data_IF_503796304990
#
_entry.id   IF_503796304990
#
_cell.length_a   1.000
_cell.length_b   1.000
_cell.length_c   1.000
_cell.angle_alpha   90.00
_cell.angle_beta   90.00
_cell.angle_gamma   90.00
#
_symmetry.space_group_name_H-M   'P 1'
#
loop_
_entity.id
_entity.type
_entity.pdbx_description
1 polymer ?
#
# COMPACT_ATOMS: atom_id res chain seq x y z
N UNK A 1 21.35 27.59 -21.04
CA UNK A 1 21.00 26.32 -20.93
C UNK A 1 19.72 25.27 -21.67
N UNK A 2 20.17 24.89 -22.17
CA UNK A 2 18.59 24.29 -23.31
C UNK A 2 18.29 22.98 -22.69
N UNK A 3 16.86 22.34 -22.76
CA UNK A 3 16.84 21.49 -21.82
C UNK A 3 17.49 19.94 -22.80
N UNK A 4 17.51 19.89 -23.83
CA UNK A 4 18.71 19.06 -24.42
C UNK A 4 19.55 19.03 -23.87
N UNK A 5 20.57 19.69 -23.13
CA UNK A 5 21.57 19.74 -22.49
C UNK A 5 21.42 19.25 -21.16
N UNK A 6 20.63 19.76 -20.61
CA UNK A 6 19.92 19.58 -19.05
C UNK A 6 19.72 17.20 -18.88
N UNK A 7 18.86 17.20 -19.92
CA UNK A 7 18.39 16.03 -20.36
C UNK A 7 20.06 14.52 -20.97
N UNK A 8 20.95 15.42 -21.66
CA UNK A 8 22.12 14.63 -21.63
C UNK A 8 22.63 15.00 -20.20
N UNK A 9 23.48 15.50 -19.66
CA UNK A 9 23.81 15.63 -18.55
C UNK A 9 23.26 15.15 -17.76
N UNK A 10 21.91 14.98 -17.57
CA UNK A 10 21.50 14.63 -16.39
C UNK A 10 21.29 12.63 -16.19
N UNK A 11 21.37 11.96 -17.87
CA UNK A 11 21.10 10.89 -18.31
C UNK A 11 22.80 10.27 -17.90
N UNK A 12 23.77 11.58 -18.10
CA UNK A 12 24.94 10.81 -17.79
C UNK A 12 25.42 10.58 -16.22
N UNK A 13 24.73 11.43 -15.77
CA UNK A 13 25.06 11.08 -14.34
C UNK A 13 24.31 10.41 -13.79
N UNK A 14 23.32 9.72 -14.61
CA UNK A 14 22.46 8.14 -14.17
C UNK A 14 23.22 7.05 -15.08
N UNK A 15 24.83 7.31 -15.86
CA UNK A 15 25.46 6.10 -15.43
C UNK A 15 25.50 5.94 -17.61
N UNK A 16 25.35 6.89 -17.82
CA UNK A 16 25.12 6.78 -19.96
C UNK A 16 26.19 7.42 -20.09
N UNK A 17 26.81 7.06 -21.42
CA UNK A 17 27.17 7.62 -22.08
C UNK A 17 26.47 8.78 -23.33
N UNK A 18 26.49 9.94 -23.43
CA UNK A 18 25.60 10.74 -24.34
C UNK A 18 26.46 11.77 -24.97
N UNK A 19 25.79 11.54 -26.46
CA UNK A 19 26.06 12.89 -27.34
C UNK A 19 24.79 13.88 -27.94
N UNK A 20 24.93 14.64 -27.89
CA UNK A 20 23.82 15.63 -28.74
C UNK A 20 24.44 15.95 -29.99
N UNK A 21 23.06 16.09 -30.96
CA UNK A 21 23.17 16.29 -32.32
C UNK A 21 21.91 17.15 -32.16
N UNK A 22 21.99 18.32 -32.95
CA UNK A 22 20.31 19.04 -32.77
C UNK A 22 19.67 19.16 -31.72
N UNK A 23 18.65 18.94 -31.63
CA UNK A 23 17.66 18.48 -30.77
C UNK A 23 17.53 16.93 -30.07
N UNK A 24 18.53 16.29 -30.42
CA UNK A 24 18.63 14.79 -30.28
C UNK A 24 19.74 14.47 -29.17
N UNK A 25 19.27 13.71 -27.95
CA UNK A 25 19.96 13.18 -27.32
C UNK A 25 20.49 11.89 -27.41
N UNK A 26 21.86 11.68 -28.04
CA UNK A 26 22.01 9.89 -28.66
C UNK A 26 23.26 9.43 -27.44
N UNK A 27 22.33 8.43 -27.09
CA UNK A 27 22.77 7.54 -25.87
C UNK A 27 23.45 6.26 -26.02
N UNK A 28 24.34 5.98 -25.99
CA UNK A 28 25.38 4.95 -26.38
C UNK A 28 25.11 3.60 -25.33
N UNK A 29 24.39 2.13 -25.91
CA UNK A 29 24.28 1.51 -25.02
C UNK A 29 25.86 0.47 -24.80
N UNK A 30 25.70 -0.28 -24.02
CA UNK A 30 26.69 -1.24 -23.67
C UNK A 30 27.12 -2.30 -24.96
N UNK A 31 25.84 -2.63 -26.14
CA UNK A 31 25.99 -3.40 -26.96
C UNK A 31 27.00 -2.36 -28.44
N UNK A 32 26.69 -0.84 -28.04
CA UNK A 32 27.67 0.04 -28.92
C UNK A 32 26.81 0.24 -29.82
N UNK A 33 25.60 -0.21 -29.76
CA UNK A 33 23.97 0.48 -30.93
C UNK A 33 24.12 1.98 -29.84
N UNK A 34 23.53 2.66 -30.96
CA UNK A 34 22.59 4.09 -30.49
C UNK A 34 21.35 4.26 -29.97
N UNK A 35 20.77 4.72 -28.72
CA UNK A 35 19.38 4.89 -28.81
C UNK A 35 19.65 7.23 -28.77
N UNK A 36 18.43 7.05 -29.72
CA UNK A 36 18.14 8.42 -29.88
C UNK A 36 17.07 8.70 -29.38
N UNK A 37 17.15 10.12 -28.07
CA UNK A 37 16.29 10.74 -27.38
C UNK A 37 15.54 12.10 -28.29
N UNK A 38 14.86 12.13 -28.49
CA UNK A 38 14.06 13.43 -29.25
C UNK A 38 13.77 14.29 -28.12
N UNK A 39 14.04 15.22 -28.37
CA UNK A 39 13.44 16.54 -27.04
C UNK A 39 12.76 17.13 -28.30
N UNK A 40 11.54 17.74 -28.01
CA UNK A 40 10.65 18.59 -28.80
C UNK A 40 10.65 20.06 -28.50
N UNK A 41 10.20 21.29 -29.11
CA UNK A 41 10.34 22.82 -29.39
C UNK A 41 9.91 22.95 -28.01
N UNK A 42 8.39 21.91 -27.69
CA UNK A 42 7.63 22.40 -26.64
C UNK A 42 7.96 22.27 -25.22
N UNK A 43 8.91 20.48 -24.89
CA UNK A 43 9.60 20.42 -23.49
C UNK A 43 10.95 21.72 -23.35
N UNK A 44 11.39 22.21 -24.39
CA UNK A 44 12.35 23.32 -24.31
C UNK A 44 11.42 24.87 -23.98
N UNK A 45 10.30 24.81 -24.58
CA UNK A 45 9.35 26.37 -23.90
C UNK A 45 9.39 26.01 -22.51
N UNK A 46 8.81 24.55 -22.11
CA UNK A 46 8.05 24.49 -21.32
C UNK A 46 9.40 24.38 -20.31
N UNK A 47 10.33 24.23 -20.46
CA UNK A 47 11.78 24.19 -19.15
C UNK A 47 12.00 25.72 -19.13
N UNK A 48 12.26 26.38 -20.49
CA UNK A 48 12.51 27.99 -20.50
C UNK A 48 11.30 28.60 -19.26
N UNK A 49 10.55 28.52 -19.65
CA UNK A 49 8.96 29.14 -18.54
C UNK A 49 9.32 28.36 -17.26
N UNK A 50 9.72 27.31 -16.99
CA UNK A 50 10.25 26.83 -15.12
C UNK A 50 10.70 27.68 -14.89
N UNK A 51 12.23 27.81 -15.54
CA UNK A 51 13.60 28.70 -15.05
C UNK A 51 13.40 29.97 -15.06
N UNK A 52 12.31 30.37 -15.64
CA UNK A 52 12.24 31.88 -15.80
C UNK A 52 10.95 32.51 -15.05
N UNK A 53 10.50 31.60 -14.19
CA UNK A 53 9.42 31.71 -13.41
C UNK A 53 10.31 32.15 -11.95
N UNK A 54 9.19 33.37 -11.45
CA UNK A 54 9.87 33.82 -10.31
C UNK A 54 9.67 33.19 -9.11
N UNK A 55 8.55 32.46 -9.20
CA UNK A 55 8.67 31.64 -7.59
C UNK A 55 8.24 30.28 -8.09
N UNK A 56 9.18 29.16 -8.55
CA UNK A 56 8.88 28.02 -8.69
C UNK A 56 10.03 26.65 -7.45
N UNK A 57 9.36 26.34 -7.06
CA UNK A 57 9.69 25.30 -5.93
C UNK A 57 8.79 23.74 -6.16
N UNK A 58 9.51 22.60 -6.17
CA UNK A 58 9.44 21.01 -6.10
C UNK A 58 9.89 20.86 -4.81
N UNK A 59 8.44 19.93 -3.80
CA UNK A 59 8.75 19.18 -3.15
C UNK A 59 8.78 18.06 -3.72
N UNK A 60 9.77 17.64 -3.58
CA UNK A 60 9.85 15.59 -3.92
C UNK A 60 9.51 14.84 -2.75
N UNK A 61 8.92 14.97 -1.56
CA UNK A 61 8.02 13.94 -0.75
C UNK A 61 7.19 13.93 -1.27
N UNK A 62 6.10 14.87 -1.72
CA UNK A 62 4.94 15.50 -1.68
C UNK A 62 4.82 15.23 -2.78
N UNK A 63 5.68 15.27 -3.88
CA UNK A 63 5.47 15.56 -5.29
C UNK A 63 4.51 16.73 -5.84
N UNK A 64 4.94 18.14 -4.96
CA UNK A 64 4.01 19.01 -4.89
C UNK A 64 5.01 20.08 -5.96
N UNK A 65 4.19 20.47 -6.98
CA UNK A 65 4.77 21.61 -7.52
C UNK A 65 4.16 23.02 -6.86
N UNK A 66 4.86 23.96 -7.20
CA UNK A 66 3.79 25.69 -7.29
C UNK A 66 5.27 26.33 -8.00
N UNK A 67 4.47 26.94 -8.79
CA UNK A 67 4.87 27.78 -9.48
C UNK A 67 3.74 28.65 -9.88
N UNK A 68 4.64 30.26 -9.50
CA UNK A 68 3.52 31.38 -9.08
C UNK A 68 3.05 31.60 -8.62
N UNK A 69 1.73 31.43 -9.07
CA UNK A 69 -0.27 31.03 -8.26
C UNK A 69 -0.75 29.76 -8.32
N UNK A 70 0.22 28.61 -9.15
CA UNK A 70 -0.58 27.87 -9.69
C UNK A 70 0.07 26.43 -8.58
N UNK A 71 -0.32 25.86 -8.22
CA UNK A 71 -0.04 24.37 -7.10
C UNK A 71 -0.59 23.06 -8.00
N UNK A 72 0.80 22.42 -8.31
CA UNK A 72 0.30 21.08 -9.40
C UNK A 72 0.65 19.92 -7.98
N UNK A 73 -0.04 18.96 -8.15
CA UNK A 73 -0.02 17.81 -7.34
C UNK A 73 -0.59 16.16 -7.78
N UNK A 74 0.04 15.77 -7.52
CA UNK A 74 0.00 14.12 -8.23
C UNK A 74 -1.22 13.87 -7.53
N UNK A 75 -2.04 13.21 -8.49
CA UNK A 75 -3.03 12.11 -8.11
C UNK A 75 -3.12 10.57 -8.18
N UNK A 76 -3.84 9.78 -7.57
CA UNK A 76 -4.13 8.26 -7.68
C UNK A 76 -5.95 8.18 -7.49
N UNK A 77 -5.79 7.39 -9.13
CA UNK A 77 -7.41 6.76 -9.10
C UNK A 77 -7.47 5.49 -8.42
N UNK A 78 -8.31 5.86 -7.52
CA UNK A 78 -8.87 4.69 -6.81
C UNK A 78 -9.99 3.64 -7.18
N UNK A 79 -10.90 3.48 -8.69
CA UNK A 79 -11.51 3.10 -9.40
C UNK A 79 -10.41 2.25 -10.60
N UNK A 80 -10.52 1.29 -10.83
CA UNK A 80 -10.09 0.10 -11.78
C UNK A 80 -10.50 0.41 -13.16
N UNK A 81 -12.15 0.74 -13.06
CA UNK A 81 -13.00 1.11 -14.35
C UNK A 81 -12.84 2.10 -15.14
N UNK A 82 -11.86 3.07 -14.58
CA UNK A 82 -11.39 4.42 -15.38
C UNK A 82 -10.34 4.40 -16.08
N UNK A 83 -9.79 3.32 -16.10
CA UNK A 83 -8.17 3.15 -16.47
C UNK A 83 -7.87 3.70 -17.80
N UNK A 84 -8.70 3.77 -18.76
CA UNK A 84 -8.56 4.15 -20.06
C UNK A 84 -9.48 5.31 -20.30
N UNK A 85 -9.67 6.08 -19.72
CA UNK A 85 -10.61 7.22 -19.64
C UNK A 85 -9.79 8.26 -19.33
N UNK A 86 -8.91 9.59 -20.47
CA UNK A 86 -7.99 9.96 -20.08
C UNK A 86 -8.58 11.67 -20.64
N UNK A 87 -9.71 11.60 -19.70
CA UNK A 87 -10.56 12.63 -19.57
C UNK A 87 -9.56 13.85 -18.28
N UNK A 88 -9.78 14.95 -19.06
CA UNK A 88 -8.92 16.12 -18.44
C UNK A 88 -10.15 17.03 -17.89
N UNK A 89 -10.63 16.82 -16.95
CA UNK A 89 -11.82 18.10 -16.43
C UNK A 89 -11.30 19.35 -15.90
N UNK A 90 -12.11 20.06 -16.24
CA UNK A 90 -11.46 21.79 -15.89
C UNK A 90 -12.60 22.05 -14.90
N UNK A 91 -12.71 22.99 -13.60
CA UNK A 91 -13.72 23.22 -12.46
C UNK A 91 -13.41 24.23 -12.66
N UNK A 92 -14.14 25.59 -11.79
CA UNK A 92 -14.09 26.69 -11.49
C UNK A 92 -14.73 26.87 -10.26
N UNK A 93 -13.81 27.25 -9.56
CA UNK A 93 -14.88 27.83 -8.32
C UNK A 93 -15.18 29.24 -7.92
N UNK A 94 -16.14 29.82 -7.23
CA UNK A 94 -16.75 30.88 -7.10
C UNK A 94 -15.89 32.26 -7.16
N UNK A 95 -14.61 32.35 -6.64
CA UNK A 95 -13.55 33.08 -6.97
C UNK A 95 -13.05 33.06 -8.81
N UNK A 96 -13.53 32.44 -9.50
CA UNK A 96 -13.03 32.50 -10.65
C UNK A 96 -11.89 31.77 -11.17
N UNK A 97 -11.11 30.92 -9.38
CA UNK A 97 -9.99 29.67 -9.37
C UNK A 97 -10.13 28.75 -10.47
N UNK A 98 -9.48 28.42 -11.01
CA UNK A 98 -9.55 27.11 -11.82
C UNK A 98 -8.97 25.89 -11.33
N UNK A 99 -9.81 24.68 -11.49
CA UNK A 99 -9.16 23.54 -11.15
C UNK A 99 -9.08 22.71 -12.18
N UNK A 100 -7.89 21.96 -12.93
CA UNK A 100 -7.44 20.84 -13.85
C UNK A 100 -7.13 19.67 -13.15
N UNK A 101 -8.11 18.78 -13.64
CA UNK A 101 -7.48 17.57 -13.52
C UNK A 101 -7.27 16.88 -14.57
N UNK A 102 -6.23 16.59 -14.81
CA UNK A 102 -5.54 15.47 -16.03
C UNK A 102 -4.41 15.03 -15.90
N UNK A 103 -3.71 14.93 -17.35
CA UNK A 103 -2.03 14.68 -17.45
C UNK A 103 -1.35 15.77 -16.87
N UNK A 104 -0.22 15.08 -16.30
CA UNK A 104 0.73 16.28 -15.69
C UNK A 104 1.21 17.22 -16.44
N UNK A 105 1.19 18.64 -16.30
CA UNK A 105 2.15 19.78 -16.67
C UNK A 105 3.45 19.47 -17.18
N UNK A 106 3.87 19.57 -18.55
CA UNK A 106 4.97 19.84 -18.65
C UNK A 106 6.38 19.94 -17.63
N UNK A 107 5.79 21.45 -16.93
CA UNK A 107 6.81 21.81 -15.94
C UNK A 107 6.84 20.59 -15.19
N UNK A 108 5.70 20.06 -14.35
CA UNK A 108 5.73 18.91 -13.43
C UNK A 108 6.96 17.90 -14.11
N UNK A 109 6.43 17.35 -15.20
CA UNK A 109 7.40 16.32 -15.31
C UNK A 109 9.11 16.90 -15.83
N UNK A 110 9.26 18.03 -15.69
CA UNK A 110 10.88 18.18 -15.94
C UNK A 110 11.05 18.40 -14.08
N UNK A 111 10.29 19.36 -13.53
CA UNK A 111 10.71 19.25 -11.85
C UNK A 111 11.22 17.98 -11.46
N UNK A 112 9.96 17.04 -11.57
CA UNK A 112 10.15 15.28 -10.89
C UNK A 112 11.86 14.90 -11.61
N UNK A 113 11.63 15.40 -13.24
CA UNK A 113 13.12 14.70 -14.13
C UNK A 113 14.51 15.49 -12.97
N UNK A 114 13.99 16.45 -13.04
CA UNK A 114 15.67 17.02 -11.86
C UNK A 114 15.60 16.89 -10.66
N UNK A 115 14.33 16.28 -9.95
CA UNK A 115 14.54 15.89 -8.77
C UNK A 115 15.30 14.56 -8.45
N UNK A 116 15.80 14.17 -6.94
CA UNK A 116 16.75 12.83 -7.04
C UNK A 116 15.68 11.93 -6.27
N UNK A 117 14.18 12.06 -6.56
CA UNK A 117 13.24 10.99 -6.91
C UNK A 117 13.43 10.12 -8.39
N UNK A 118 13.43 11.04 -9.21
CA UNK A 118 14.04 10.64 -10.99
C UNK A 118 14.64 9.28 -10.52
N UNK A 119 15.91 9.06 -9.98
CA UNK A 119 17.09 8.40 -10.01
C UNK A 119 16.55 6.90 -9.71
N UNK A 120 15.21 7.05 -8.54
CA UNK A 120 14.86 5.53 -8.16
C UNK A 120 13.91 5.50 -10.01
N UNK A 121 13.00 6.17 -9.86
CA UNK A 121 12.21 5.93 -11.25
C UNK A 121 12.82 5.51 -12.42
N UNK A 122 14.27 5.77 -12.35
CA UNK A 122 14.90 5.87 -13.55
C UNK A 122 15.62 4.26 -13.63
N UNK A 123 15.88 3.58 -12.68
CA UNK A 123 16.74 2.74 -12.18
C UNK A 123 15.73 1.32 -12.67
N UNK A 124 14.33 1.51 -11.62
CA UNK A 124 13.17 0.65 -12.40
C UNK A 124 12.68 0.21 -13.14
N UNK A 125 12.36 1.87 -14.29
CA UNK A 125 11.57 2.05 -15.62
C UNK A 125 12.15 2.29 -16.53
N UNK A 126 13.07 3.03 -16.36
CA UNK A 126 13.78 3.82 -17.79
C UNK A 126 15.52 3.01 -18.30
N UNK A 127 16.31 2.77 -16.88
CA UNK A 127 17.22 1.58 -17.20
C UNK A 127 17.84 0.83 -18.19
N UNK A 128 15.98 -0.47 -17.84
CA UNK A 128 16.24 -1.41 -18.99
C UNK A 128 15.98 -0.84 -20.38
N UNK A 129 14.91 -0.12 -20.43
CA UNK A 129 14.69 0.73 -21.89
C UNK A 129 15.87 1.35 -22.62
N UNK A 130 16.18 2.25 -22.19
CA UNK A 130 17.41 2.40 -22.56
C UNK A 130 18.88 1.19 -22.97
N UNK A 131 19.06 0.83 -22.08
CA UNK A 131 20.20 -0.42 -22.46
C UNK A 131 19.74 -1.49 -23.04
N UNK A 132 18.25 -2.67 -23.09
CA UNK A 132 18.00 -4.05 -23.86
C UNK A 132 16.98 -3.41 -24.60
N UNK A 133 16.57 -2.27 -24.98
CA UNK A 133 15.68 -2.18 -25.89
C UNK A 133 15.75 -2.02 -27.47
N UNK A 134 14.93 -2.48 -28.43
CA UNK A 134 15.44 -2.57 -29.87
C UNK A 134 14.91 -1.09 -30.30
N UNK A 135 13.98 -0.99 -29.61
CA UNK A 135 14.03 0.64 -29.96
C UNK A 135 14.84 1.79 -30.55
N UNK A 136 14.92 2.26 -31.47
CA UNK A 136 16.28 3.04 -32.33
C UNK A 136 15.86 4.83 -31.75
N UNK A 137 14.49 5.26 -31.89
CA UNK A 137 14.14 6.31 -31.30
C UNK A 137 13.17 6.52 -30.39
N UNK A 138 13.36 7.52 -29.53
CA UNK A 138 12.70 7.44 -28.53
C UNK A 138 11.77 9.09 -28.71
N UNK A 139 10.77 9.52 -28.14
CA UNK A 139 10.77 10.48 -27.46
C UNK A 139 10.76 11.39 -25.84
N UNK A 140 11.25 12.32 -25.72
CA UNK A 140 11.80 12.26 -24.70
C UNK A 140 10.57 12.07 -23.38
N UNK A 141 9.34 11.84 -23.90
CA UNK A 141 8.14 11.92 -22.63
C UNK A 141 7.94 10.44 -22.67
N UNK A 142 8.67 9.52 -23.39
CA UNK A 142 9.00 8.18 -22.95
C UNK A 142 9.92 7.65 -21.43
N UNK A 143 10.91 8.91 -21.95
CA UNK A 143 11.91 8.46 -20.01
C UNK A 143 11.61 9.26 -19.04
N UNK A 144 10.44 10.18 -19.09
CA UNK A 144 9.87 11.11 -18.36
C UNK A 144 8.38 10.47 -17.57
N UNK A 145 8.74 11.12 -15.99
CA UNK A 145 7.42 10.34 -15.44
C UNK A 145 6.61 11.71 -15.62
N UNK A 146 5.19 10.49 -16.41
CA UNK A 146 3.73 11.52 -16.53
C UNK A 146 2.55 10.98 -16.32
N UNK A 147 2.90 11.07 -14.70
CA UNK A 147 1.62 10.92 -13.81
C UNK A 147 -0.13 11.57 -14.12
N UNK A 148 -0.85 11.26 -13.82
CA UNK A 148 -2.05 12.18 -13.51
C UNK A 148 -1.63 12.98 -12.56
N UNK A 149 -1.98 14.21 -12.31
CA UNK A 149 -2.32 15.63 -11.14
C UNK A 149 -3.55 16.29 -11.46
N UNK A 150 -3.64 17.03 -10.16
CA UNK A 150 -4.22 18.37 -10.40
C UNK A 150 -3.36 19.30 -9.98
N UNK A 151 -4.27 20.49 -11.20
CA UNK A 151 -3.51 21.88 -10.91
C UNK A 151 -4.73 22.75 -10.22
N UNK A 152 -4.77 23.46 -9.40
CA UNK A 152 -5.04 24.51 -9.00
C UNK A 152 -4.48 25.95 -9.18
N UNK A 153 -5.10 26.94 -10.53
CA UNK A 153 -4.69 27.80 -10.18
C UNK A 153 -5.69 28.74 -9.47
N UNK A 154 -4.89 29.99 -8.84
CA UNK A 154 -5.33 30.90 -8.35
C UNK A 154 -5.80 32.55 -9.07
N UNK A 155 -6.89 32.84 -9.14
CA UNK A 155 -7.07 34.42 -9.55
C UNK A 155 -6.54 35.41 -8.65
N UNK A 156 -5.50 36.57 -8.83
CA UNK A 156 -4.82 37.03 -8.43
C UNK A 156 -3.51 36.68 -7.23
N UNK A 157 -2.76 37.08 -6.64
CA UNK A 157 -1.35 37.40 -5.69
C UNK A 157 -1.88 36.56 -4.59
N UNK A 158 -1.48 35.62 -3.80
CA UNK A 158 -1.19 34.94 -2.71
C UNK A 158 0.03 34.37 -2.45
N UNK A 159 -0.09 34.41 -0.98
CA UNK A 159 1.43 34.21 -0.56
C UNK A 159 1.64 32.37 -0.48
N UNK A 160 2.62 32.02 -0.81
CA UNK A 160 2.95 30.31 -0.63
C UNK A 160 2.29 29.30 0.16
N UNK A 161 2.12 29.66 1.71
CA UNK A 161 1.99 28.79 2.78
C UNK A 161 0.09 29.05 2.59
N UNK A 162 -0.47 29.97 1.88
CA UNK A 162 -1.47 30.00 2.52
C UNK A 162 -2.04 29.76 0.93
N UNK A 163 -1.66 29.40 -0.18
CA UNK A 163 -1.95 29.09 -1.12
C UNK A 163 -1.94 27.48 -1.14
N UNK A 164 -1.27 27.05 -0.48
CA UNK A 164 -0.97 25.42 -0.64
C UNK A 164 -2.33 24.79 0.69
N UNK A 165 -2.55 25.41 1.46
CA UNK A 165 -3.48 25.22 2.30
C UNK A 165 -5.22 25.22 1.68
N UNK A 166 -4.87 26.36 0.83
CA UNK A 166 -6.61 26.33 -0.16
C UNK A 166 -6.50 26.04 -1.26
N UNK A 167 -5.73 25.84 -1.81
CA UNK A 167 -5.26 24.42 -2.69
C UNK A 167 -5.86 23.23 -2.56
N UNK A 168 -5.09 22.37 -1.43
CA UNK A 168 -5.64 21.58 -1.09
C UNK A 168 -6.91 21.35 -0.67
N UNK A 169 -7.73 22.39 -0.11
CA UNK A 169 -9.36 22.28 0.27
C UNK A 169 -10.10 22.63 -0.97
N UNK A 170 -9.36 23.37 -1.95
CA UNK A 170 -10.51 23.46 -3.10
C UNK A 170 -10.48 22.16 -3.78
N UNK A 171 -8.95 21.44 -3.86
CA UNK A 171 -8.53 20.51 -4.86
C UNK A 171 -9.18 19.18 -4.35
N UNK A 172 -9.95 19.34 -2.58
CA UNK A 172 -10.64 17.83 -2.62
C UNK A 172 -11.65 18.44 -2.48
N UNK A 173 -12.62 19.19 -2.70
CA UNK A 173 -13.95 19.55 -3.16
C UNK A 173 -14.10 19.12 -4.45
N UNK A 174 -13.05 19.64 -5.48
CA UNK A 174 -13.01 18.79 -6.91
C UNK A 174 -12.84 17.71 -7.37
N UNK A 175 -12.16 16.92 -6.39
CA UNK A 175 -12.29 14.87 -6.65
C UNK A 175 -13.33 15.14 -5.90
N UNK A 176 -14.17 15.50 -5.01
CA UNK A 176 -15.41 14.49 -4.58
C UNK A 176 -16.41 15.40 -5.53
N UNK A 177 -16.68 16.34 -6.19
CA UNK A 177 -17.34 16.06 -7.41
C UNK A 177 -17.35 15.23 -8.39
N UNK A 178 -16.21 15.40 -8.80
CA UNK A 178 -15.66 14.24 -9.73
C UNK A 178 -16.46 12.69 -9.83
N UNK A 179 -15.98 12.26 -7.91
CA UNK A 179 -16.11 11.27 -7.85
C UNK A 179 -18.04 10.94 -7.58
N UNK A 180 -18.89 11.94 -7.18
CA UNK A 180 -20.13 12.05 -7.37
C UNK A 180 -20.72 12.21 -8.80
N UNK A 181 -20.06 13.25 -9.27
CA UNK A 181 -21.19 13.90 -10.56
C UNK A 181 -20.64 12.81 -12.00
N UNK A 182 -19.07 12.44 -11.98
CA UNK A 182 -18.51 11.65 -13.56
C UNK A 182 -17.99 9.89 -12.45
N UNK A 183 -18.37 9.45 -11.64
CA UNK A 183 -17.68 8.33 -10.90
C UNK A 183 -16.02 8.18 -11.48
N UNK A 184 -15.83 9.54 -11.12
CA UNK A 184 -14.24 9.45 -11.42
C UNK A 184 -13.72 9.51 -9.98
N UNK A 185 -13.32 8.32 -9.52
CA UNK A 185 -12.38 8.29 -7.47
C UNK A 185 -11.15 8.72 -7.74
N UNK A 186 -10.92 9.90 -7.19
CA UNK A 186 -9.67 10.06 -7.44
C UNK A 186 -9.05 10.94 -5.81
N UNK A 187 -7.92 10.54 -5.30
CA UNK A 187 -7.30 11.00 -4.42
C UNK A 187 -6.14 11.55 -4.77
N UNK A 188 -5.58 12.84 -4.05
CA UNK A 188 -4.20 13.52 -3.78
C UNK A 188 -3.09 12.32 -3.28
N UNK A 189 -2.23 11.98 -4.01
CA UNK A 189 -0.98 11.15 -3.76
C UNK A 189 -0.79 11.09 -2.58
N UNK A 190 -0.53 10.45 -1.57
CA UNK A 190 0.62 10.61 -0.21
C UNK A 190 2.04 10.01 -0.40
N UNK A 191 2.49 10.50 -0.04
CA UNK A 191 4.24 9.26 0.22
C UNK A 191 3.71 8.76 1.28
N UNK A 192 4.07 7.30 0.73
CA UNK A 192 3.84 5.69 1.51
C UNK A 192 5.44 5.99 2.19
N UNK A 193 5.32 5.31 3.66
CA UNK A 193 6.11 5.49 4.65
C UNK A 193 6.90 3.95 3.96
N UNK A 194 8.19 4.16 3.34
CA UNK A 194 9.03 3.35 2.53
C UNK A 194 9.00 1.50 3.48
N UNK A 195 8.81 1.70 4.73
CA UNK A 195 9.33 1.22 5.48
C UNK A 195 8.53 -0.36 5.77
N UNK A 196 7.52 -0.38 5.38
CA UNK A 196 7.07 -1.86 5.19
C UNK A 196 6.70 -2.44 3.91
N UNK A 197 6.31 -2.14 3.01
CA UNK A 197 5.89 -2.85 1.62
C UNK A 197 7.21 -3.35 0.67
N UNK A 198 8.26 -3.08 1.13
CA UNK A 198 9.09 -3.70 0.08
C UNK A 198 9.88 -5.51 1.09
N UNK A 199 9.53 -5.00 2.44
CA UNK A 199 9.86 -6.12 3.33
C UNK A 199 8.77 -7.15 3.37
N UNK A 200 7.53 -6.42 2.96
CA UNK A 200 6.29 -7.15 3.14
C UNK A 200 5.49 -8.19 1.91
N UNK A 201 6.57 -8.21 0.86
CA UNK A 201 6.46 -8.44 -0.39
C UNK A 201 7.14 -9.61 -1.01
N UNK A 202 8.22 -10.28 -0.44
CA UNK A 202 9.32 -10.46 -0.35
C UNK A 202 10.18 -10.11 -1.61
N UNK A 203 11.28 -10.86 -2.22
CA UNK A 203 11.83 -11.55 -3.03
C UNK A 203 10.90 -12.01 -4.11
N UNK A 204 11.37 -12.13 -5.47
CA UNK A 204 10.23 -12.69 -6.65
C UNK A 204 10.81 -13.71 -6.62
N UNK A 205 10.62 -15.24 -6.33
CA UNK A 205 11.28 -16.20 -6.47
C UNK A 205 10.83 -16.89 -7.76
N UNK A 206 11.88 -16.94 -8.58
CA UNK A 206 11.77 -17.50 -9.71
C UNK A 206 11.52 -19.07 -9.85
N UNK A 207 10.67 -19.54 -9.82
CA UNK A 207 10.33 -20.98 -9.21
C UNK A 207 9.24 -21.33 -10.35
N UNK A 208 9.93 -22.42 -11.32
CA UNK A 208 8.45 -22.92 -12.53
C UNK A 208 8.11 -23.89 -12.17
N UNK A 209 8.18 -24.38 -11.06
CA UNK A 209 7.52 -25.76 -10.56
C UNK A 209 6.49 -25.05 -9.55
N UNK A 210 5.67 -26.01 -10.34
CA UNK A 210 4.16 -26.27 -9.47
C UNK A 210 3.81 -26.64 -8.03
N UNK A 211 3.58 -26.74 -7.11
CA UNK A 211 2.98 -27.93 -6.32
C UNK A 211 2.07 -28.75 -6.36
N UNK A 212 2.18 -29.58 -5.86
CA UNK A 212 0.98 -30.63 -6.04
C UNK A 212 -0.50 -30.88 -4.94
N UNK A 213 -0.27 -29.76 -3.85
CA UNK A 213 -1.21 -29.16 -3.19
C UNK A 213 -2.52 -28.66 -3.87
N UNK A 214 -3.65 -29.11 -3.39
CA UNK A 214 -5.06 -28.46 -3.42
C UNK A 214 -5.52 -27.78 -2.47
N UNK A 215 -6.06 -26.72 -2.69
CA UNK A 215 -5.90 -25.28 -2.02
C UNK A 215 -7.73 -25.25 -1.95
N UNK A 216 -8.23 -24.72 -0.80
CA UNK A 216 -9.70 -24.43 -0.79
C UNK A 216 -10.30 -23.19 -1.64
N UNK A 217 -10.76 -22.69 -2.46
CA UNK A 217 -11.00 -21.99 -3.45
C UNK A 217 -11.28 -20.71 -2.63
N UNK A 218 -12.24 -20.86 -1.34
CA UNK A 218 -12.81 -19.74 -1.03
C UNK A 218 -11.70 -18.40 -0.24
N UNK A 219 -10.59 -19.86 1.17
CA UNK A 219 -9.85 -19.30 0.99
C UNK A 219 -8.52 -18.46 0.31
N UNK A 220 -8.04 -19.07 -1.06
CA UNK A 220 -7.53 -18.50 -1.91
C UNK A 220 -7.62 -17.39 -2.58
N UNK A 221 -9.31 -17.21 -2.13
CA UNK A 221 -9.97 -15.59 -3.14
C UNK A 221 -9.86 -14.65 -1.96
N UNK A 222 -9.87 -15.49 -0.81
CA UNK A 222 -9.65 -13.78 0.23
C UNK A 222 -8.23 -13.73 0.05
N UNK A 223 -7.54 -15.03 -0.31
CA UNK A 223 -6.06 -13.98 0.38
C UNK A 223 -5.77 -13.24 -1.17
N UNK A 224 -6.09 -13.59 -2.38
CA UNK A 224 -5.78 -13.11 -3.55
C UNK A 224 -6.41 -11.86 -3.96
N UNK A 225 -7.38 -11.35 -2.99
CA UNK A 225 -8.35 -10.43 -3.13
C UNK A 225 -7.44 -9.32 -2.27
N UNK A 226 -6.67 -9.98 -1.04
CA UNK A 226 -5.89 -9.27 0.22
C UNK A 226 -4.95 -8.81 -1.02
N UNK A 227 -3.55 -9.91 -1.59
CA UNK A 227 -2.73 -9.40 -2.37
C UNK A 227 -2.71 -8.28 -3.26
N UNK A 228 -4.05 -8.16 -3.91
CA UNK A 228 -4.28 -7.43 -5.06
C UNK A 228 -4.71 -6.16 -4.70
N UNK A 229 -5.32 -5.73 -3.61
CA UNK A 229 -5.87 -4.68 -2.76
C UNK A 229 -5.25 -3.70 -2.66
N UNK A 230 -4.78 -2.35 -3.35
CA UNK A 230 -4.09 -1.50 -2.64
C UNK A 230 -4.52 -0.72 -1.47
N UNK A 231 -5.47 -0.89 -0.88
CA UNK A 231 -5.96 -0.64 0.61
C UNK A 231 -5.48 -1.48 1.85
N UNK A 232 -4.55 -0.92 2.60
CA UNK A 232 -4.21 -1.80 3.45
C UNK A 232 -5.40 -2.30 4.28
N UNK A 233 -6.46 -1.86 4.94
CA UNK A 233 -7.59 -1.81 5.31
C UNK A 233 -8.29 -3.24 4.81
N UNK A 234 -8.77 -3.68 3.58
CA UNK A 234 -9.21 -4.49 2.81
C UNK A 234 -8.23 -5.26 2.95
N UNK A 235 -6.59 -5.07 2.90
CA UNK A 235 -5.83 -6.13 2.81
C UNK A 235 -5.90 -7.04 3.75
N UNK A 236 -6.06 -6.17 5.13
CA UNK A 236 -5.79 -7.09 6.23
C UNK A 236 -7.16 -7.70 6.74
N UNK A 237 -8.39 -7.05 6.56
CA UNK A 237 -9.39 -7.80 6.38
C UNK A 237 -9.28 -9.22 5.47
N UNK A 238 -9.13 -9.15 4.60
CA UNK A 238 -9.13 -10.28 3.58
C UNK A 238 -8.50 -11.10 4.18
N UNK A 239 -7.49 -11.19 4.85
CA UNK A 239 -6.38 -12.03 5.77
C UNK A 239 -6.92 -12.47 6.76
N UNK A 240 -7.73 -11.76 7.25
CA UNK A 240 -8.08 -12.23 8.55
C UNK A 240 -9.76 -13.04 8.12
N UNK A 241 -10.17 -12.81 7.23
CA UNK A 241 -11.10 -13.38 6.61
C UNK A 241 -10.99 -15.32 6.28
N UNK A 242 -9.62 -15.54 6.21
CA UNK A 242 -8.80 -16.82 5.65
C UNK A 242 -8.85 -17.47 7.18
N UNK A 243 -8.63 -16.82 8.66
CA UNK A 243 -8.68 -17.21 9.97
C UNK A 243 -10.20 -17.44 10.53
N UNK A 244 -11.00 -16.45 9.93
CA UNK A 244 -12.59 -16.66 10.01
C UNK A 244 -12.94 -17.51 9.93
N UNK A 245 -12.78 -18.10 8.37
CA UNK A 245 -13.41 -19.14 7.51
C UNK A 245 -12.98 -20.17 8.51
N UNK A 246 -12.01 -20.79 9.49
CA UNK A 246 -11.97 -21.86 9.81
C UNK A 246 -12.46 -21.90 11.53
N UNK A 247 -13.08 -20.52 11.71
CA UNK A 247 -13.37 -20.55 13.54
C UNK A 247 -14.51 -21.58 13.64
N UNK A 248 -15.18 -21.93 13.17
CA UNK A 248 -16.65 -22.86 13.44
C UNK A 248 -15.67 -24.17 13.20
N UNK A 249 -14.96 -24.65 11.99
CA UNK A 249 -14.74 -25.96 11.76
C UNK A 249 -13.61 -26.45 13.01
N UNK A 250 -12.55 -25.48 13.43
CA UNK A 250 -11.65 -25.21 14.77
C UNK A 250 -12.42 -25.67 16.05
N UNK A 251 -13.08 -24.59 16.38
CA UNK A 251 -13.82 -25.05 17.49
C UNK A 251 -14.69 -25.77 18.01
N UNK A 252 -15.37 -26.75 16.56
CA UNK A 252 -16.18 -27.69 16.84
C UNK A 252 -15.07 -29.08 16.91
N UNK A 253 -13.91 -29.18 16.15
CA UNK A 253 -12.80 -30.07 16.34
C UNK A 253 -11.94 -30.15 18.10
N UNK A 254 -12.12 -29.02 18.81
CA UNK A 254 -12.08 -28.44 20.02
C UNK A 254 -12.66 -29.32 21.11
N UNK A 255 -13.50 -29.33 20.88
CA UNK A 255 -15.00 -29.87 21.60
C UNK A 255 -15.02 -31.29 21.02
N UNK A 256 -15.03 -31.64 20.02
CA UNK A 256 -14.98 -33.30 19.39
C UNK A 256 -13.63 -33.78 20.28
N UNK A 257 -12.44 -33.11 20.31
CA UNK A 257 -11.16 -33.83 20.71
C UNK A 257 -11.18 -33.86 22.27
N UNK A 258 -12.22 -33.24 22.90
CA UNK A 258 -12.40 -33.19 24.33
C UNK A 258 -13.57 -33.98 25.27
N UNK A 259 -14.37 -33.89 24.08
CA UNK A 259 -15.34 -35.40 24.42
C UNK A 259 -14.77 -36.63 24.11
N UNK A 260 -13.63 -36.67 23.27
CA UNK A 260 -13.74 -37.74 22.84
C UNK A 260 -12.04 -38.01 23.99
N UNK A 261 -11.61 -37.03 24.45
CA UNK A 261 -10.53 -37.97 25.59
C UNK A 261 -11.44 -37.57 27.01
N UNK A 262 -12.85 -37.34 27.34
CA UNK A 262 -13.81 -37.84 28.07
C UNK A 262 -14.21 -38.93 28.30
N UNK A 263 -14.69 -39.37 26.81
CA UNK A 263 -15.24 -40.38 26.71
C UNK A 263 -14.13 -42.01 26.52
N UNK A 264 -12.99 -41.60 26.58
CA UNK A 264 -11.87 -42.79 26.03
C UNK A 264 -10.95 -42.60 27.57
N UNK A 265 -11.73 -42.36 28.45
CA UNK A 265 -11.25 -42.41 29.92
C UNK A 265 -11.17 -43.86 30.60
N UNK A 266 -10.46 -44.62 30.73
CA UNK A 266 -10.60 -46.21 31.38
C UNK A 266 -11.53 -46.21 32.43
N UNK A 267 -11.91 -45.06 33.22
CA UNK A 267 -12.64 -44.70 34.54
C UNK A 267 -14.24 -43.97 33.76
N UNK A 268 -14.31 -44.14 32.34
CA UNK A 268 -15.28 -43.45 32.44
C UNK A 268 -16.76 -44.17 32.80
N UNK A 269 -18.13 -43.95 33.33
CA UNK A 269 -18.87 -44.91 33.48
C UNK A 269 -19.84 -43.98 33.46
N UNK A 270 -21.35 -44.33 32.61
CA UNK A 270 -22.01 -43.47 32.14
C UNK A 270 -23.25 -43.30 33.66
N UNK A 271 -22.70 -42.62 34.68
CA UNK A 271 -22.84 -41.82 36.04
C UNK A 271 -23.43 -40.27 35.90
N UNK A 272 -24.18 -40.01 36.50
CA UNK A 272 -24.43 -39.17 36.77
C UNK A 272 -23.83 -37.39 36.57
N UNK A 273 -22.93 -37.41 37.24
CA UNK A 273 -21.65 -36.98 37.43
C UNK A 273 -20.48 -36.99 36.52
N UNK A 274 -20.43 -38.09 35.20
CA UNK A 274 -19.74 -38.41 34.06
C UNK A 274 -20.68 -37.75 32.89
N UNK A 275 -22.01 -37.39 33.05
CA UNK A 275 -22.95 -37.66 31.81
C UNK A 275 -22.80 -35.55 32.25
N UNK A 276 -22.82 -35.36 33.66
CA UNK A 276 -22.77 -33.50 33.67
C UNK A 276 -21.30 -33.32 33.47
N UNK A 277 -20.31 -33.99 33.25
CA UNK A 277 -19.01 -33.43 32.74
C UNK A 277 -18.92 -33.05 31.21
N UNK A 278 -19.72 -34.30 30.51
CA UNK A 278 -19.76 -34.05 29.19
C UNK A 278 -20.90 -32.62 29.11
N UNK A 279 -22.05 -32.46 29.39
CA UNK A 279 -23.01 -31.54 29.40
C UNK A 279 -22.55 -30.16 29.45
N UNK A 280 -21.85 -30.05 30.89
CA UNK A 280 -20.76 -29.04 31.08
C UNK A 280 -19.67 -28.47 29.83
N UNK A 281 -18.78 -29.87 29.53
CA UNK A 281 -18.02 -29.19 28.02
C UNK A 281 -19.08 -28.64 26.68
N UNK A 282 -20.04 -29.39 26.76
CA UNK A 282 -21.09 -28.89 25.40
C UNK A 282 -21.70 -27.32 25.74
N UNK A 283 -22.37 -27.14 26.64
CA UNK A 283 -22.43 -25.94 27.01
C UNK A 283 -21.26 -24.92 27.62
N UNK A 284 -20.11 -25.19 28.17
CA UNK A 284 -19.61 -23.80 28.28
C UNK A 284 -18.89 -23.74 26.34
N UNK A 285 -19.22 -24.50 25.56
CA UNK A 285 -18.43 -24.26 24.47
C UNK A 285 -19.52 -22.95 23.88
N UNK A 286 -21.42 -23.12 23.75
CA UNK A 286 -21.86 -22.30 23.56
C UNK A 286 -22.15 -21.08 23.86
N UNK A 287 -21.57 -20.52 24.95
CA UNK A 287 -21.23 -19.24 25.91
C UNK A 287 -20.23 -18.54 26.00
N UNK A 288 -19.33 -19.54 25.00
CA UNK A 288 -17.86 -18.60 24.61
C UNK A 288 -17.43 -19.10 22.82
N UNK A 289 -18.47 -18.28 22.43
CA UNK A 289 -18.26 -18.08 20.91
C UNK A 289 -17.13 -16.63 21.08
N UNK A 290 -16.65 -16.07 21.78
CA UNK A 290 -15.71 -15.05 22.37
C UNK A 290 -14.44 -15.23 20.93
N UNK A 291 -14.76 -14.40 20.12
CA UNK A 291 -13.60 -14.25 18.77
C UNK A 291 -12.39 -14.46 19.08
N UNK A 292 -11.72 -13.86 20.04
CA UNK A 292 -10.22 -14.01 20.65
C UNK A 292 -10.05 -15.49 21.00
N UNK A 293 -10.80 -16.19 21.23
CA UNK A 293 -10.58 -17.96 22.01
C UNK A 293 -10.79 -18.70 20.55
N UNK A 294 -11.56 -18.21 19.47
CA UNK A 294 -11.67 -19.37 18.48
C UNK A 294 -10.55 -18.50 17.25
N UNK A 295 -10.26 -17.35 17.63
CA UNK A 295 -8.70 -17.05 16.88
C UNK A 295 -7.47 -17.87 17.51
N UNK A 296 -7.39 -17.80 18.99
CA UNK A 296 -6.29 -18.71 19.42
C UNK A 296 -6.80 -19.97 19.21
N UNK A 297 -7.42 -20.62 19.15
CA UNK A 297 -7.75 -21.88 18.35
C UNK A 297 -6.56 -21.83 17.44
N UNK A 298 -7.72 -21.39 16.47
CA UNK A 298 -7.04 -21.33 14.76
C UNK A 298 -5.52 -21.37 14.62
N UNK A 299 -4.86 -20.50 15.57
CA UNK A 299 -3.52 -20.15 15.96
C UNK A 299 -2.39 -20.81 16.06
N UNK A 300 -3.14 -21.69 16.79
CA UNK A 300 -2.74 -22.82 17.81
C UNK A 300 -2.87 -23.98 17.19
N UNK A 301 -3.72 -24.29 16.16
CA UNK A 301 -3.81 -25.91 15.45
C UNK A 301 -2.83 -25.87 14.26
N UNK A 302 -2.66 -24.65 13.76
CA UNK A 302 -2.09 -24.34 12.29
C UNK A 302 -0.34 -23.87 12.37
N UNK A 303 0.11 -23.64 13.92
CA UNK A 303 1.13 -22.38 13.82
C UNK A 303 1.89 -22.72 14.96
N UNK A 304 2.95 -23.39 14.79
CA UNK A 304 4.18 -23.58 16.28
C UNK A 304 4.43 -22.28 16.77
N UNK A 305 4.39 -21.93 17.95
CA UNK A 305 5.18 -20.79 18.36
C UNK A 305 6.74 -20.56 18.14
N UNK A 306 7.75 -21.43 18.18
CA UNK A 306 8.27 -21.16 17.44
C UNK A 306 8.79 -21.02 16.15
N UNK A 307 7.80 -20.75 14.95
CA UNK A 307 7.92 -20.38 13.69
C UNK A 307 7.56 -18.66 13.64
N UNK A 308 6.26 -18.34 14.60
CA UNK A 308 5.59 -17.08 14.69
C UNK A 308 6.83 -16.58 15.67
N UNK A 309 7.62 -16.64 16.20
CA UNK A 309 8.66 -16.24 17.05
C UNK A 309 10.00 -16.11 16.23
N UNK A 310 10.37 -16.96 15.42
CA UNK A 310 10.96 -16.60 14.70
C UNK A 310 10.94 -15.74 13.53
N UNK A 311 9.53 -16.02 12.62
CA UNK A 311 9.02 -14.64 12.14
C UNK A 311 9.28 -13.20 12.90
N UNK A 312 8.63 -12.82 13.59
CA UNK A 312 8.79 -11.99 14.01
C UNK A 312 10.11 -10.91 14.48
N UNK A 313 11.16 -12.34 15.15
CA UNK A 313 12.52 -11.43 15.05
C UNK A 313 13.12 -11.25 13.58
N UNK A 314 12.70 -12.29 12.66
CA UNK A 314 13.64 -11.73 11.61
C UNK A 314 13.04 -10.56 10.98
N UNK A 315 11.80 -10.52 10.99
CA UNK A 315 10.62 -9.08 10.51
C UNK A 315 11.80 -7.79 10.94
N UNK A 316 11.26 -8.23 12.36
CA UNK A 316 11.70 -6.80 12.85
C UNK A 316 13.37 -6.44 13.15
N UNK A 317 13.83 -7.66 12.33
CA UNK A 317 15.42 -6.81 12.46
C UNK A 317 15.72 -6.71 10.68
N UNK A 318 14.30 -7.11 9.70
CA UNK A 318 14.74 -6.69 8.49
C UNK A 318 14.16 -4.89 8.32
N UNK A 319 13.39 -5.12 9.12
CA UNK A 319 12.83 -3.45 9.59
C UNK A 319 13.58 -2.55 10.40
N UNK A 320 14.54 -2.94 11.14
CA UNK A 320 14.99 -2.04 11.91
C UNK A 320 14.39 -1.34 12.93
N UNK A 321 13.12 -1.95 13.76
CA UNK A 321 12.12 -1.42 14.44
C UNK A 321 11.30 -2.24 15.04
N UNK A 322 11.32 -2.24 16.31
CA UNK A 322 10.90 -3.10 17.37
C UNK A 322 9.12 -3.09 17.25
N UNK A 323 8.75 -3.23 16.31
CA UNK A 323 6.96 -3.39 16.04
C UNK A 323 6.04 -4.00 16.97
N UNK A 324 6.56 -5.49 16.64
CA UNK A 324 5.56 -6.19 17.53
C UNK A 324 6.22 -6.21 18.74
N UNK A 325 7.07 -6.48 19.39
CA UNK A 325 7.85 -6.62 20.51
C UNK A 325 8.14 -5.54 21.59
N UNK A 326 7.62 -4.29 21.33
CA UNK A 326 7.53 -2.86 21.91
C UNK A 326 5.89 -2.79 22.07
N UNK A 327 5.87 -2.31 23.49
CA UNK A 327 4.24 -1.75 24.01
C UNK A 327 4.41 -0.41 23.30
N UNK A 328 3.37 -0.34 22.53
CA UNK A 328 2.88 1.14 21.92
C UNK A 328 1.16 1.13 21.62
N UNK A 329 0.86 2.51 21.44
CA UNK A 329 -1.02 2.88 21.50
C UNK A 329 -1.02 2.28 20.20
N UNK A 330 -2.14 1.59 19.82
CA UNK A 330 -2.87 1.05 18.89
C UNK A 330 -4.34 1.57 18.85
N UNK A 331 -4.78 2.72 18.12
CA UNK A 331 -5.74 3.51 18.17
C UNK A 331 -6.49 3.65 19.26
N UNK A 332 -5.57 4.39 19.91
CA UNK A 332 -6.10 4.61 21.77
C UNK A 332 -6.47 3.26 22.72
N UNK A 333 -5.67 2.56 22.56
CA UNK A 333 -5.46 1.42 23.32
C UNK A 333 -3.71 0.91 23.75
N UNK A 334 -3.74 0.75 24.76
CA UNK A 334 -2.14 0.22 25.06
C UNK A 334 -2.34 -1.36 23.91
N UNK A 335 -1.58 -1.55 23.47
CA UNK A 335 -0.69 -2.74 22.00
C UNK A 335 -0.51 -3.92 23.36
N UNK A 336 -1.16 -5.38 22.89
CA UNK A 336 -0.76 -6.45 23.70
C UNK A 336 0.88 -6.54 23.02
N UNK A 337 1.84 -6.63 23.85
CA UNK A 337 3.43 -6.85 23.34
C UNK A 337 3.15 -7.87 22.82
N UNK A 338 3.79 -9.00 21.56
CA UNK A 338 3.89 -10.15 21.51
C UNK A 338 5.30 -10.58 22.35
N UNK A 339 5.11 -11.33 23.20
CA UNK A 339 5.94 -11.97 23.88
C UNK A 339 6.42 -13.24 23.38
N UNK A 340 7.21 -13.17 23.95
CA UNK A 340 7.87 -14.68 23.07
C UNK A 340 7.47 -16.09 23.89
N UNK A 341 6.70 -15.67 24.85
CA UNK A 341 6.03 -16.89 26.36
C UNK A 341 5.10 -17.22 25.92
N UNK A 342 4.30 -16.21 25.15
CA UNK A 342 2.57 -16.54 24.78
C UNK A 342 2.31 -15.64 23.60
N UNK A 343 3.42 -16.10 22.44
CA UNK A 343 3.33 -15.66 21.21
C UNK A 343 1.64 -15.86 20.76
N UNK A 344 1.36 -16.86 20.30
CA UNK A 344 0.06 -17.04 19.88
C UNK A 344 -1.15 -16.17 20.57
N UNK A 345 -1.38 -16.09 21.59
CA UNK A 345 -2.28 -15.54 22.57
C UNK A 345 -2.76 -14.45 22.65
N UNK A 346 -1.31 -13.49 22.36
CA UNK A 346 -1.07 -11.98 22.37
C UNK A 346 -1.13 -11.55 21.00
N UNK A 347 -1.15 -12.34 19.67
CA UNK A 347 -1.26 -12.32 18.25
C UNK A 347 -2.73 -12.26 18.31
N UNK A 348 -3.20 -13.25 18.47
CA UNK A 348 -4.72 -12.94 18.18
C UNK A 348 -5.36 -11.80 19.13
N UNK A 349 -5.22 -11.51 19.75
CA UNK A 349 -5.53 -10.16 20.96
C UNK A 349 -5.35 -9.02 19.63
N UNK A 350 -4.17 -8.93 19.50
CA UNK A 350 -3.51 -7.54 18.48
C UNK A 350 -4.49 -7.85 17.30
N UNK A 351 -3.90 -8.95 16.48
CA UNK A 351 -5.27 -9.32 15.11
C UNK A 351 -6.78 -8.41 15.18
N UNK A 352 -7.34 -9.38 16.56
CA UNK A 352 -8.82 -8.95 16.81
C UNK A 352 -8.98 -7.15 16.95
N UNK A 353 -7.95 -6.76 17.61
CA UNK A 353 -7.75 -5.12 18.49
C UNK A 353 -7.89 -4.26 17.02
N UNK A 354 -6.85 -5.12 15.90
CA UNK A 354 -6.59 -4.29 14.50
C UNK A 354 -7.88 -4.30 13.42
N UNK A 355 -8.62 -5.52 13.11
CA UNK A 355 -9.34 -6.09 12.88
C UNK A 355 -11.14 -5.20 13.15
N UNK A 356 -11.13 -5.10 14.94
CA UNK A 356 -12.19 -4.07 15.68
C UNK A 356 -11.68 -2.49 15.50
N UNK A 357 -10.50 -1.39 15.49
CA UNK A 357 -10.66 -0.84 14.96
C UNK A 357 -10.69 -0.51 13.31
N UNK A 358 -10.32 -1.53 12.73
CA UNK A 358 -10.94 -0.85 10.95
C UNK A 358 -12.79 -1.21 10.89
N UNK A 359 -13.26 -2.35 11.44
CA UNK A 359 -14.80 -2.70 11.46
C UNK A 359 -15.42 -1.46 12.12
N UNK A 360 -15.27 -0.83 13.70
CA UNK A 360 -15.93 -0.58 14.74
C UNK A 360 -14.89 1.06 15.05
N UNK A 361 -16.18 2.39 13.88
CA UNK A 361 -15.69 3.62 14.45
C UNK A 361 -16.87 3.38 15.99
N UNK A 362 -15.93 2.77 17.13
CA UNK A 362 -17.33 2.82 18.15
C UNK A 362 -16.64 4.43 18.68
N UNK A 363 -17.78 4.59 19.52
CA UNK A 363 -17.96 6.16 20.25
C UNK A 363 -17.10 5.92 21.69
N UNK A 364 -16.37 4.65 21.84
CA UNK A 364 -15.31 4.20 22.66
C UNK A 364 -14.25 5.01 22.63
N UNK A 365 -13.92 5.50 21.41
CA UNK A 365 -12.96 5.98 21.01
C UNK A 365 -13.06 7.37 20.84
N UNK A 366 -11.73 8.36 21.20
CA UNK A 366 -11.65 9.64 20.67
C UNK A 366 -12.03 9.93 19.33
N UNK A 367 -12.61 10.48 18.08
CA UNK A 367 -12.47 10.50 16.80
C UNK A 367 -11.19 10.40 16.18
N UNK A 368 -10.37 11.24 17.12
CA UNK A 368 -8.77 11.25 16.96
C UNK A 368 -8.14 9.86 16.79
N UNK A 369 -8.60 8.90 17.65
CA UNK A 369 -8.33 7.35 17.50
C UNK A 369 -8.74 6.55 16.73
N UNK A 370 -9.83 6.77 15.94
CA UNK A 370 -10.60 6.04 15.12
C UNK A 370 -9.76 5.94 13.77
N UNK A 371 -9.91 4.54 13.30
CA UNK A 371 -9.44 4.37 11.68
C UNK A 371 -10.04 5.21 10.69
N UNK A 372 -9.47 6.19 10.00
CA UNK A 372 -10.18 6.82 8.72
C UNK A 372 -9.71 6.37 7.70
N UNK A 373 -10.03 5.71 6.28
CA UNK A 373 -9.50 4.87 4.94
C UNK A 373 -8.45 6.59 4.40
N UNK A 374 -7.80 6.43 4.18
CA UNK A 374 -6.74 7.38 3.17
C UNK A 374 -6.12 8.21 3.96
N UNK A 375 -5.94 8.01 5.58
CA UNK A 375 -5.68 9.30 6.33
C UNK A 375 -4.06 8.51 6.88
N UNK A 376 -3.49 8.93 7.35
CA UNK A 376 -2.21 8.67 8.58
C UNK A 376 -2.36 6.85 9.19
N UNK A 377 -3.81 6.90 9.65
CA UNK A 377 -4.46 5.72 10.40
C UNK A 377 -4.21 4.40 9.46
N UNK A 378 -3.96 4.55 8.30
CA UNK A 378 -3.90 2.86 7.29
C UNK A 378 -2.22 2.77 7.39
N UNK A 379 -0.94 3.78 7.85
CA UNK A 379 0.49 3.52 7.94
C UNK A 379 0.19 2.73 9.20
N UNK A 380 -0.72 2.68 9.69
CA UNK A 380 -0.62 1.40 11.31
C UNK A 380 -0.41 -0.10 10.77
N UNK A 381 -1.78 0.08 10.36
CA UNK A 381 -2.43 -1.00 9.83
C UNK A 381 -1.22 -1.93 8.82
N UNK A 382 -0.62 -0.93 8.19
CA UNK A 382 0.45 -1.65 6.67
C UNK A 382 1.53 -1.86 8.02
N UNK A 383 1.88 -1.85 9.41
CA UNK A 383 2.74 -2.69 10.00
C UNK A 383 2.32 -3.88 10.33
N UNK A 384 0.97 -3.98 9.87
CA UNK A 384 0.45 -5.50 11.01
C UNK A 384 0.10 -6.74 9.67
N UNK A 385 0.33 -5.97 8.43
CA UNK A 385 -0.19 -6.79 7.35
C UNK A 385 0.65 -8.08 7.23
N UNK A 386 2.08 -7.74 7.70
CA UNK A 386 3.45 -8.98 7.71
C UNK A 386 2.34 -10.10 8.27
N UNK A 387 2.26 -9.75 9.44
CA UNK A 387 1.69 -10.92 10.51
C UNK A 387 0.71 -11.94 10.42
N UNK A 388 -0.16 -11.05 9.87
CA UNK A 388 -1.90 -11.55 9.28
C UNK A 388 -1.66 -12.13 8.14
N UNK A 389 -0.99 -11.52 7.07
CA UNK A 389 -0.17 -12.50 6.10
C UNK A 389 0.13 -14.10 6.18
N UNK A 390 1.55 -13.90 7.25
CA UNK A 390 2.03 -15.38 7.67
C UNK A 390 0.82 -16.17 8.41
N UNK A 391 0.13 -15.53 9.04
CA UNK A 391 -0.40 -16.44 9.86
C UNK A 391 -1.63 -16.85 8.92
N UNK A 392 -2.14 -16.40 7.77
CA UNK A 392 -3.01 -16.84 6.82
C UNK A 392 -2.52 -17.06 6.10
N UNK A 393 -1.36 -17.12 5.23
CA UNK A 393 -0.19 -18.51 4.74
C UNK A 393 -0.10 -19.52 5.65
N UNK A 394 -0.20 -19.65 6.76
CA UNK A 394 0.58 -21.19 7.54
C UNK A 394 -1.40 -21.97 7.66
N UNK A 395 -1.68 -21.26 7.98
CA UNK A 395 -3.45 -21.82 7.59
C UNK A 395 -3.54 -21.79 6.56
N UNK A 396 -3.73 -21.60 5.50
CA UNK A 396 -4.02 -22.15 3.90
C UNK A 396 -3.35 -23.67 3.95
N UNK A 397 -1.69 -23.74 4.32
CA UNK A 397 -0.76 -24.88 4.15
C UNK A 397 -1.45 -25.70 5.11
N UNK A 398 -1.78 -25.83 6.17
CA UNK A 398 -2.52 -26.68 7.07
C UNK A 398 -3.96 -27.23 7.11
N UNK A 399 -4.46 -26.59 5.84
CA UNK A 399 -5.71 -26.81 5.57
C UNK A 399 -5.73 -27.58 4.07
N UNK A 400 -4.24 -27.11 3.33
CA UNK A 400 -4.52 -28.14 2.02
C UNK A 400 -4.35 -29.89 2.09
N UNK A 401 -4.79 -30.13 0.93
CA UNK A 401 -5.28 -31.77 0.60
C UNK A 401 -4.46 -32.39 -0.22
#
# INVERSE_FOLDING_TARGET
MSFTEVVKNRIIELGFDCSVQESDVLVTREDGTVCIVGVSEEWEKSYRAYTAARSASYDSETRLLIVNNTVEMQVSRLASNGAYISESYTLKDKAQSTVVVGDCSMMYAIAFFLSGEYDKYFSIRVKRRLSLSQIKRRPVRQILFLPQTVTYSAKGRKILPELKSVSLRVIERALFKLAVEQNDCMVVWKPKKKRNRSVFWGDIIDDDSLSEADYDETVVNYYKLAKASPFPSQSFLAFYHVLEYQFLKVSELVVHDRLASILNEPKFRASRNNLDKVITAIRGHDSRNDETEMLRNVLARYISEEDLVEFLTDFEARCGEKIYTKSRVLFGQKDTVINKSHALANTAKVLKQVRNAIVHSTDRYKREDCHIPLTDSESIIEEYLPIVRFVAEKVIYGTAT
#
